data_IF_425333961284
#
_entry.id   IF_425333961284
#
_cell.length_a   1.000
_cell.length_b   1.000
_cell.length_c   1.000
_cell.angle_alpha   90.00
_cell.angle_beta   90.00
_cell.angle_gamma   90.00
#
_symmetry.space_group_name_H-M   'P 1'
#
loop_
_entity.id
_entity.type
_entity.pdbx_description
1 polymer ?
#
# COMPACT_ATOMS: atom_id res chain seq x y z
N UNK A 1 16.56 6.00 -20.11
CA UNK A 1 15.11 6.54 -20.10
C UNK A 1 13.88 5.47 -18.88
N UNK A 2 13.63 6.83 -18.14
CA UNK A 2 12.59 6.14 -17.14
C UNK A 2 11.26 6.04 -18.22
N UNK A 3 10.56 5.16 -17.78
CA UNK A 3 9.05 4.73 -18.37
C UNK A 3 7.94 4.98 -17.41
N UNK A 4 7.11 5.53 -17.82
CA UNK A 4 6.04 6.14 -17.33
C UNK A 4 4.93 5.24 -17.71
N UNK A 5 3.55 4.70 -16.99
CA UNK A 5 2.28 4.19 -16.89
C UNK A 5 1.39 4.95 -17.04
N UNK A 6 0.36 5.52 -17.51
CA UNK A 6 -0.80 5.81 -17.48
C UNK A 6 -1.76 4.87 -16.60
N UNK A 7 -1.99 5.27 -15.58
CA UNK A 7 -2.67 4.36 -14.54
C UNK A 7 -3.97 4.80 -14.35
N UNK A 8 -5.31 4.00 -14.59
CA UNK A 8 -6.50 4.40 -14.39
C UNK A 8 -6.73 4.37 -12.62
N UNK A 9 -7.46 5.61 -12.19
CA UNK A 9 -7.69 5.65 -11.12
C UNK A 9 -9.14 4.71 -10.21
N UNK A 10 -9.02 4.07 -9.36
CA UNK A 10 -10.39 3.27 -8.94
C UNK A 10 -11.56 4.88 -8.19
N UNK A 11 -12.70 4.47 -8.86
CA UNK A 11 -13.58 5.39 -8.51
C UNK A 11 -14.23 4.92 -7.35
N UNK A 12 -13.86 6.05 -6.48
CA UNK A 12 -14.25 5.97 -4.88
C UNK A 12 -15.46 5.99 -4.82
N UNK A 13 -15.75 7.16 -5.28
CA UNK A 13 -17.18 7.96 -5.04
C UNK A 13 -18.30 7.89 -5.84
N UNK A 14 -18.03 6.44 -6.89
CA UNK A 14 -18.90 6.51 -7.54
C UNK A 14 -19.56 6.98 -8.58
N UNK A 15 -19.05 8.08 -9.34
CA UNK A 15 -19.70 9.25 -10.06
C UNK A 15 -19.30 8.62 -11.81
N UNK A 16 -18.50 7.32 -12.09
CA UNK A 16 -18.69 7.28 -13.32
C UNK A 16 -17.78 7.74 -13.84
N UNK A 17 -16.58 8.38 -13.55
CA UNK A 17 -15.86 9.01 -14.35
C UNK A 17 -14.44 8.57 -14.02
N UNK A 18 -13.65 8.13 -15.03
CA UNK A 18 -12.79 7.42 -15.60
C UNK A 18 -11.50 8.45 -14.84
N UNK A 19 -11.08 8.56 -14.12
CA UNK A 19 -9.68 9.58 -14.29
C UNK A 19 -8.44 8.85 -13.99
N UNK A 20 -7.65 9.32 -14.55
CA UNK A 20 -6.50 8.57 -14.94
C UNK A 20 -4.96 9.58 -13.75
N UNK A 21 -4.24 8.63 -13.27
CA UNK A 21 -2.72 9.89 -13.20
C UNK A 21 -1.44 9.07 -13.88
N UNK A 22 -0.44 9.53 -13.35
CA UNK A 22 0.90 9.37 -14.48
C UNK A 22 1.61 8.47 -13.29
N UNK A 23 2.19 7.59 -13.57
CA UNK A 23 3.39 7.34 -12.32
C UNK A 23 4.61 6.25 -13.07
N UNK A 24 6.00 6.38 -12.39
CA UNK A 24 6.94 5.43 -13.12
C UNK A 24 6.09 4.16 -13.02
N UNK A 25 6.84 3.34 -14.69
CA UNK A 25 6.84 1.96 -14.22
C UNK A 25 7.39 1.50 -13.70
N UNK A 26 7.30 0.42 -12.46
CA UNK A 26 8.03 -0.39 -11.30
C UNK A 26 9.26 -0.82 -12.20
N UNK A 27 10.36 -0.24 -11.59
CA UNK A 27 12.12 -0.47 -12.08
C UNK A 27 12.29 -1.44 -10.95
N UNK A 28 13.15 -2.03 -10.84
CA UNK A 28 14.69 -2.94 -9.70
C UNK A 28 14.72 -1.69 -8.93
N UNK A 29 14.81 -2.00 -7.71
CA UNK A 29 15.31 -1.98 -6.34
C UNK A 29 16.73 -1.96 -6.65
N UNK A 30 17.40 -0.93 -6.09
CA UNK A 30 19.35 -0.76 -6.19
C UNK A 30 19.65 -0.86 -4.57
N UNK A 31 20.38 -2.20 -4.65
CA UNK A 31 20.92 -2.05 -3.16
C UNK A 31 22.04 -1.20 -2.68
N UNK A 32 21.67 -0.63 -1.46
CA UNK A 32 23.24 0.27 -0.32
C UNK A 32 24.22 -0.44 -1.31
N UNK A 33 25.00 -1.40 -1.61
CA UNK A 33 26.28 -2.02 -2.07
C UNK A 33 26.15 -1.91 -3.15
N UNK A 34 25.03 -1.84 -4.27
CA UNK A 34 25.02 -1.45 -5.49
C UNK A 34 25.48 -0.29 -5.75
N UNK A 35 24.35 0.68 -4.95
CA UNK A 35 24.33 2.20 -4.96
C UNK A 35 25.88 2.85 -4.51
N UNK A 36 27.22 2.58 -3.94
CA UNK A 36 27.97 2.56 -3.43
C UNK A 36 28.88 2.21 -4.48
N UNK A 37 28.68 1.25 -5.05
CA UNK A 37 30.02 0.90 -5.99
C UNK A 37 29.74 1.85 -7.09
N UNK A 38 28.50 2.17 -7.66
CA UNK A 38 27.90 3.40 -8.37
C UNK A 38 29.21 4.62 -8.14
N UNK A 39 28.97 4.76 -6.89
CA UNK A 39 29.37 6.13 -6.61
C UNK A 39 31.19 6.20 -6.39
N UNK A 40 31.35 4.92 -6.18
CA UNK A 40 32.86 4.68 -6.14
C UNK A 40 33.69 4.39 -7.24
N UNK A 41 32.88 4.00 -8.21
CA UNK A 41 32.90 4.20 -9.92
C UNK A 41 33.58 5.54 -9.99
N UNK A 42 32.52 6.17 -10.14
CA UNK A 42 32.51 7.47 -10.44
C UNK A 42 33.36 8.60 -9.98
N UNK A 43 33.25 8.11 -8.82
CA UNK A 43 33.83 9.39 -7.97
C UNK A 43 35.64 9.21 -7.23
N UNK A 44 35.81 7.44 -7.56
CA UNK A 44 37.07 7.13 -8.08
C UNK A 44 37.47 7.05 -6.30
N UNK A 45 36.75 6.77 -5.23
CA UNK A 45 36.51 6.67 -3.77
C UNK A 45 36.43 4.91 -3.80
N UNK A 46 37.07 4.60 -2.22
CA UNK A 46 36.97 3.33 -1.55
C UNK A 46 35.57 2.93 -1.24
N UNK A 47 35.25 1.76 -1.55
CA UNK A 47 33.67 1.37 -1.24
C UNK A 47 33.48 1.35 0.49
N UNK A 48 34.43 0.76 0.96
CA UNK A 48 34.45 0.62 2.67
C UNK A 48 34.98 1.86 3.53
N UNK A 49 35.27 2.64 3.09
CA UNK A 49 35.08 3.97 3.03
C UNK A 49 33.58 5.01 3.18
N UNK A 50 33.01 4.41 1.69
CA UNK A 50 32.09 5.07 1.73
C UNK A 50 30.99 4.30 2.63
N UNK A 51 30.71 3.06 2.80
CA UNK A 51 30.34 2.19 3.83
C UNK A 51 30.12 2.50 5.28
N UNK A 52 31.13 2.71 5.68
CA UNK A 52 31.50 3.53 7.04
C UNK A 52 30.99 4.70 7.12
N UNK A 53 31.27 5.61 6.52
CA UNK A 53 30.69 6.90 6.01
C UNK A 53 29.21 6.90 6.46
N UNK A 54 28.75 5.73 5.57
CA UNK A 54 27.34 6.05 5.47
C UNK A 54 26.51 5.39 6.86
N UNK A 55 27.10 4.62 7.34
CA UNK A 55 26.91 4.00 8.66
C UNK A 55 27.01 4.95 9.98
N UNK A 56 28.01 6.05 9.49
CA UNK A 56 28.12 6.75 10.90
C UNK A 56 27.05 8.07 10.60
N UNK A 57 26.54 8.40 9.08
CA UNK A 57 25.41 9.25 8.96
C UNK A 57 23.89 8.71 9.58
N UNK A 58 23.94 7.40 9.55
CA UNK A 58 22.67 6.80 10.03
C UNK A 58 22.72 6.62 11.32
N UNK A 59 23.27 6.31 12.04
CA UNK A 59 23.91 6.01 13.66
C UNK A 59 23.78 7.75 14.33
N UNK A 60 24.30 8.48 13.65
CA UNK A 60 24.20 10.19 13.68
C UNK A 60 22.42 10.56 13.61
N UNK A 61 22.16 10.05 12.60
CA UNK A 61 20.77 10.41 12.32
C UNK A 61 19.94 10.13 13.62
N UNK A 62 19.96 9.31 13.56
CA UNK A 62 19.30 8.17 14.82
C UNK A 62 19.03 8.85 15.78
N UNK A 63 20.47 9.22 16.63
CA UNK A 63 20.73 9.88 17.68
C UNK A 63 20.10 11.58 17.90
N UNK A 64 20.21 11.98 16.62
CA UNK A 64 19.95 13.55 17.04
C UNK A 64 18.26 13.37 16.63
N UNK A 65 17.70 12.58 15.66
CA UNK A 65 16.06 12.58 15.74
C UNK A 65 15.80 11.72 17.55
N UNK A 66 16.30 10.86 17.36
CA UNK A 66 15.81 10.55 18.99
C UNK A 66 15.66 11.66 20.18
N UNK A 67 17.42 12.59 19.72
CA UNK A 67 16.48 13.86 20.83
C UNK A 67 15.49 15.13 20.60
N UNK A 68 15.38 15.00 19.39
CA UNK A 68 13.93 15.59 18.48
C UNK A 68 14.65 16.76 17.79
N UNK A 69 15.61 16.62 17.64
CA UNK A 69 16.35 17.65 16.45
C UNK A 69 15.27 17.31 15.16
N UNK A 70 15.17 18.02 14.24
CA UNK A 70 15.33 18.07 13.00
C UNK A 70 16.40 18.35 11.75
N UNK A 71 17.16 17.23 11.36
CA UNK A 71 18.38 17.06 10.49
C UNK A 71 18.13 17.29 8.70
N UNK A 72 18.51 18.24 8.54
CA UNK A 72 18.77 18.90 7.06
C UNK A 72 20.15 18.32 6.14
N UNK A 73 20.05 18.23 5.35
CA UNK A 73 21.39 17.40 4.39
C UNK A 73 21.04 17.72 3.07
N UNK A 74 22.12 18.90 2.89
CA UNK A 74 21.96 19.70 1.45
C UNK A 74 22.28 19.18 0.68
N UNK A 75 20.91 19.22 -0.94
CA UNK A 75 21.22 18.10 -1.70
C UNK A 75 20.21 16.92 -1.71
N UNK A 76 20.16 16.40 -0.37
CA UNK A 76 18.93 15.71 -0.08
C UNK A 76 17.57 16.15 0.29
N UNK A 77 17.40 16.50 1.42
CA UNK A 77 16.47 16.87 2.16
C UNK A 77 16.61 16.85 3.72
N UNK A 78 15.09 16.69 4.35
CA UNK A 78 15.20 16.88 5.56
C UNK A 78 14.68 15.94 6.33
N UNK A 79 15.01 15.40 7.39
CA UNK A 79 14.50 14.44 7.98
C UNK A 79 14.25 15.09 9.48
N UNK A 80 13.18 14.36 9.90
CA UNK A 80 12.31 14.78 11.43
C UNK A 80 11.31 13.39 11.76
N UNK A 81 11.62 13.54 12.92
CA UNK A 81 11.12 12.18 14.24
C UNK A 81 9.31 13.05 13.92
N UNK A 82 8.48 11.94 13.88
CA UNK A 82 7.22 12.28 13.84
C UNK A 82 6.45 11.66 15.26
N UNK A 83 5.92 12.07 16.13
CA UNK A 83 5.17 11.70 17.49
C UNK A 83 3.83 10.74 17.21
N UNK A 84 3.72 9.81 17.79
CA UNK A 84 2.20 9.14 17.87
C UNK A 84 1.73 8.44 19.23
N UNK A 85 0.43 8.23 19.67
CA UNK A 85 -0.16 7.49 20.74
C UNK A 85 0.55 6.16 20.49
N UNK A 86 0.90 5.43 21.25
CA UNK A 86 0.94 4.07 20.95
C UNK A 86 -0.48 2.88 20.50
N UNK A 87 -0.68 2.44 19.91
CA UNK A 87 -1.76 1.38 19.23
C UNK A 87 -2.92 0.86 20.66
N UNK A 88 -2.34 0.49 21.23
CA UNK A 88 -3.23 0.75 22.87
C UNK A 88 -3.84 1.24 23.42
N UNK A 89 -3.88 2.35 23.16
CA UNK A 89 -4.37 3.65 23.75
C UNK A 89 -5.52 4.55 22.60
N UNK A 90 -6.38 5.20 23.33
CA UNK A 90 -6.93 6.08 22.76
C UNK A 90 -6.74 7.63 22.00
N UNK A 91 -6.57 8.10 20.49
CA UNK A 91 -6.29 9.54 21.06
C UNK A 91 -6.99 10.24 21.34
N UNK A 92 -6.25 11.28 21.83
CA UNK A 92 -6.57 12.91 22.85
C UNK A 92 -7.48 13.60 22.22
N UNK A 93 -8.31 13.76 22.80
CA UNK A 93 -9.06 15.17 21.82
C UNK A 93 -8.45 16.83 22.91
N UNK A 94 -8.78 17.74 21.76
CA UNK A 94 -8.18 18.86 22.67
C UNK A 94 -8.74 19.77 23.62
N UNK A 95 -10.43 19.45 23.27
CA UNK A 95 -11.37 19.75 24.31
C UNK A 95 -11.63 18.59 25.64
N UNK A 96 -10.98 17.77 25.69
CA UNK A 96 -10.81 16.66 26.46
C UNK A 96 -10.37 16.81 27.98
N UNK A 97 -10.87 17.07 28.84
CA UNK A 97 -10.93 17.86 30.24
C UNK A 97 -9.52 16.45 30.75
N UNK A 98 -8.39 17.48 31.00
CA UNK A 98 -7.57 16.96 32.10
C UNK A 98 -6.99 15.95 32.36
N UNK A 99 -6.79 15.17 31.87
CA UNK A 99 -6.16 13.57 31.58
C UNK A 99 -4.58 13.51 30.96
N UNK A 100 -3.84 14.55 31.77
CA UNK A 100 -2.46 14.64 31.35
C UNK A 100 -1.61 13.72 30.98
N UNK A 101 -2.11 12.98 29.28
CA UNK A 101 -0.69 11.95 29.06
C UNK A 101 0.16 11.93 29.56
N UNK A 102 0.48 10.38 30.27
CA UNK A 102 2.03 10.47 30.43
C UNK A 102 2.85 9.64 28.93
N UNK A 103 3.63 10.76 29.01
CA UNK A 103 5.24 10.46 28.47
C UNK A 103 5.04 8.91 28.58
N UNK A 104 5.31 8.16 29.10
CA UNK A 104 5.31 6.63 28.40
C UNK A 104 4.10 6.30 27.24
N UNK A 105 3.09 6.81 27.31
CA UNK A 105 2.21 6.62 25.92
C UNK A 105 2.45 7.11 24.68
N UNK A 106 3.39 7.68 24.65
CA UNK A 106 3.52 8.51 23.48
C UNK A 106 4.77 7.79 22.96
N UNK A 107 5.49 7.74 21.61
CA UNK A 107 6.06 7.12 20.83
C UNK A 107 6.30 8.03 19.87
N UNK A 108 7.75 7.29 19.46
CA UNK A 108 8.78 8.12 17.80
C UNK A 108 7.52 7.17 16.87
N UNK A 109 6.97 7.40 16.30
CA UNK A 109 6.01 6.52 15.02
C UNK A 109 6.85 6.82 13.95
N UNK A 110 7.52 7.85 13.52
CA UNK A 110 7.79 7.23 11.45
C UNK A 110 9.20 8.38 12.34
N UNK A 111 9.52 8.64 10.96
CA UNK A 111 10.62 9.60 10.69
C UNK A 111 9.86 10.04 9.00
N UNK A 112 9.64 11.37 9.23
CA UNK A 112 9.41 12.07 8.07
C UNK A 112 10.51 12.65 7.24
N UNK A 113 10.37 12.35 6.12
CA UNK A 113 11.55 13.01 4.50
C UNK A 113 11.23 14.09 4.11
N UNK A 114 11.48 15.12 4.07
CA UNK A 114 11.23 15.86 2.96
C UNK A 114 12.12 16.54 2.01
N UNK A 115 12.16 15.98 0.86
CA UNK A 115 13.40 16.14 0.03
C UNK A 115 13.87 17.24 -0.73
N UNK A 116 15.43 17.96 -0.60
CA UNK A 116 15.06 19.47 -0.97
C UNK A 116 14.91 19.14 -2.17
N UNK A 117 14.42 21.19 -2.39
CA UNK A 117 14.31 21.44 -3.98
C UNK A 117 14.93 21.24 -4.62
N UNK A 118 16.48 21.19 -4.86
CA UNK A 118 17.76 21.66 -5.89
C UNK A 118 17.56 19.88 -6.10
N UNK A 119 17.54 18.74 -5.51
CA UNK A 119 17.36 17.85 -5.45
C UNK A 119 16.12 17.27 -6.57
N UNK A 120 15.40 18.02 -6.35
CA UNK A 120 13.63 17.55 -7.32
C UNK A 120 14.19 18.01 -8.86
N UNK A 121 14.80 19.63 -8.59
CA UNK A 121 15.13 20.35 -9.93
C UNK A 121 15.89 19.51 -10.41
N UNK A 122 17.27 18.84 -10.10
CA UNK A 122 18.20 18.19 -10.48
C UNK A 122 17.57 16.69 -11.38
N UNK A 123 16.75 16.00 -10.93
CA UNK A 123 15.94 15.04 -11.48
C UNK A 123 14.96 15.44 -12.30
N UNK A 124 13.96 16.39 -12.54
CA UNK A 124 13.55 16.94 -13.40
C UNK A 124 14.42 17.33 -15.00
N UNK A 125 15.43 17.90 -14.62
CA UNK A 125 16.58 17.93 -15.45
C UNK A 125 16.92 16.73 -16.31
N UNK A 126 16.93 15.91 -15.36
CA UNK A 126 18.33 14.44 -16.01
C UNK A 126 17.20 13.67 -16.05
N UNK A 127 15.61 13.77 -16.08
CA UNK A 127 14.73 12.91 -16.06
C UNK A 127 13.84 12.39 -17.42
N UNK A 128 14.64 11.92 -18.59
CA UNK A 128 13.93 10.96 -19.90
C UNK A 128 12.98 10.39 -20.08
N UNK A 129 11.70 10.27 -20.03
CA UNK A 129 10.59 9.93 -19.72
C UNK A 129 10.05 9.26 -21.14
N UNK A 130 9.95 7.74 -21.73
CA UNK A 130 9.36 7.11 -22.83
C UNK A 130 7.60 6.65 -21.66
N UNK A 131 6.67 6.39 -22.95
CA UNK A 131 5.54 5.66 -22.43
C UNK A 131 5.74 4.25 -22.52
N UNK A 132 5.37 4.06 -21.52
CA UNK A 132 5.51 2.06 -21.10
C UNK A 132 3.93 1.51 -21.51
N UNK A 133 3.08 2.25 -21.46
CA UNK A 133 1.61 1.86 -21.73
C UNK A 133 0.56 2.63 -20.65
N UNK A 134 -0.38 1.49 -20.79
CA UNK A 134 -1.50 2.06 -20.05
C UNK A 134 -2.26 0.40 -18.84
N UNK A 135 -2.09 0.82 -17.79
CA UNK A 135 -2.47 0.23 -16.76
C UNK A 135 -3.95 0.52 -16.57
N UNK A 136 -5.00 -0.45 -16.66
CA UNK A 136 -6.72 -0.13 -16.36
C UNK A 136 -6.70 -0.96 -14.91
N UNK A 137 -8.20 -0.38 -14.19
CA UNK A 137 -8.45 -0.96 -13.24
C UNK A 137 -9.27 -2.57 -13.32
N UNK A 138 -8.68 -3.26 -13.48
CA UNK A 138 -9.84 -4.66 -13.69
C UNK A 138 -10.69 -4.62 -12.93
N UNK A 139 -11.74 -4.33 -13.52
CA UNK A 139 -13.46 -4.72 -13.40
C UNK A 139 -14.10 -5.31 -13.93
N UNK A 140 -14.65 -5.97 -13.04
CA UNK A 140 -15.60 -7.22 -13.65
C UNK A 140 -16.39 -6.79 -14.88
N UNK A 141 -17.16 -7.56 -15.87
CA UNK A 141 -18.18 -7.00 -16.83
C UNK A 141 -19.34 -6.85 -15.89
N UNK A 142 -19.44 -7.72 -14.64
CA UNK A 142 -20.89 -7.57 -14.31
C UNK A 142 -21.17 -6.78 -12.81
N UNK A 143 -22.55 -5.41 -12.49
CA UNK A 143 -22.85 -5.56 -11.68
C UNK A 143 -22.42 -5.97 -10.50
N UNK A 144 -22.69 -5.64 -9.16
CA UNK A 144 -23.01 -6.25 -8.17
C UNK A 144 -23.73 -6.97 -7.61
N UNK A 145 -25.05 -6.69 -7.95
CA UNK A 145 -26.28 -7.79 -7.87
C UNK A 145 -26.06 -8.74 -9.13
N UNK A 146 -25.63 -8.59 -10.33
CA UNK A 146 -25.21 -9.53 -11.55
C UNK A 146 -24.31 -10.81 -10.59
N UNK A 147 -23.13 -9.87 -10.06
CA UNK A 147 -22.46 -10.99 -9.41
C UNK A 147 -23.03 -12.08 -8.37
N UNK A 148 -23.61 -11.63 -7.31
CA UNK A 148 -24.64 -11.96 -6.43
C UNK A 148 -25.37 -13.05 -6.90
N UNK A 149 -26.08 -12.68 -7.97
CA UNK A 149 -27.08 -13.75 -8.81
C UNK A 149 -26.67 -14.92 -9.46
N UNK A 150 -24.94 -14.67 -10.18
CA UNK A 150 -23.96 -15.75 -10.81
C UNK A 150 -23.89 -16.54 -9.30
N UNK A 151 -23.27 -16.02 -8.75
CA UNK A 151 -23.15 -16.82 -7.20
C UNK A 151 -24.35 -17.93 -6.73
N UNK A 152 -25.46 -17.38 -6.40
CA UNK A 152 -26.68 -17.82 -6.32
C UNK A 152 -26.80 -19.42 -7.37
N UNK A 153 -27.00 -18.80 -8.58
CA UNK A 153 -26.91 -19.85 -9.63
C UNK A 153 -26.38 -21.14 -9.21
N UNK A 154 -24.69 -20.17 -9.61
CA UNK A 154 -23.58 -21.57 -9.39
C UNK A 154 -23.66 -22.55 -8.23
N UNK A 155 -24.00 -21.94 -7.04
CA UNK A 155 -24.70 -22.94 -5.83
C UNK A 155 -25.75 -23.90 -5.62
N UNK A 156 -26.53 -23.10 -6.40
CA UNK A 156 -27.63 -23.64 -6.89
C UNK A 156 -27.33 -25.13 -7.92
N UNK A 157 -26.54 -25.27 -8.44
CA UNK A 157 -26.24 -26.98 -9.02
C UNK A 157 -25.83 -27.59 -8.05
N UNK A 158 -26.34 -28.83 -8.01
CA UNK A 158 -25.91 -29.37 -6.96
C UNK A 158 -24.19 -30.15 -7.66
N UNK A 159 -24.06 -29.73 -8.15
CA UNK A 159 -22.82 -30.32 -8.96
C UNK A 159 -21.50 -29.43 -8.24
N UNK A 160 -22.39 -28.03 -8.02
CA UNK A 160 -21.39 -26.98 -6.84
C UNK A 160 -21.97 -26.63 -5.68
N UNK A 161 -21.89 -27.82 -4.98
CA UNK A 161 -22.26 -27.91 -3.37
C UNK A 161 -21.67 -26.14 -2.74
N UNK A 162 -20.15 -25.99 -3.08
CA UNK A 162 -19.66 -24.94 -2.48
C UNK A 162 -18.46 -24.18 -3.78
N UNK A 163 -17.80 -23.13 -3.26
CA UNK A 163 -17.41 -21.87 -4.32
C UNK A 163 -16.00 -21.49 -3.37
N UNK A 164 -14.93 -21.09 -3.67
CA UNK A 164 -13.57 -20.93 -3.33
C UNK A 164 -13.09 -19.74 -4.01
N UNK A 165 -12.75 -18.88 -3.02
CA UNK A 165 -12.06 -17.74 -3.56
C UNK A 165 -11.47 -17.41 -5.07
N UNK A 166 -10.97 -18.39 -5.15
CA UNK A 166 -10.26 -18.18 -6.57
C UNK A 166 -10.92 -18.71 -8.34
N UNK A 167 -12.33 -19.51 -7.71
CA UNK A 167 -13.16 -20.07 -8.76
C UNK A 167 -14.38 -18.92 -8.59
N UNK A 168 -14.55 -18.40 -7.45
CA UNK A 168 -15.37 -17.18 -7.61
C UNK A 168 -14.76 -15.85 -8.21
N UNK A 169 -13.46 -15.39 -7.83
CA UNK A 169 -12.90 -14.65 -8.64
C UNK A 169 -12.78 -14.47 -9.94
N UNK A 170 -12.37 -15.92 -10.60
CA UNK A 170 -12.86 -16.41 -12.22
C UNK A 170 -14.23 -16.32 -12.40
N UNK A 171 -14.95 -17.04 -11.87
CA UNK A 171 -16.52 -16.46 -12.04
C UNK A 171 -16.79 -15.36 -12.99
N UNK A 172 -16.68 -14.31 -12.18
CA UNK A 172 -17.27 -13.08 -11.84
C UNK A 172 -16.24 -11.96 -12.67
N UNK A 173 -14.83 -12.46 -13.16
CA UNK A 173 -14.00 -11.90 -13.54
C UNK A 173 -13.21 -10.74 -12.18
N UNK A 174 -12.88 -10.95 -11.47
CA UNK A 174 -12.15 -9.91 -9.76
C UNK A 174 -11.18 -10.93 -10.06
N UNK A 175 -9.94 -9.63 -9.34
CA UNK A 175 -9.37 -9.93 -8.53
C UNK A 175 -9.37 -10.59 -7.48
N UNK A 176 -8.74 -11.90 -7.14
CA UNK A 176 -8.75 -12.65 -6.06
C UNK A 176 -8.99 -11.60 -4.25
N UNK A 177 -8.20 -10.79 -4.04
CA UNK A 177 -8.08 -9.54 -2.92
C UNK A 177 -9.77 -9.01 -3.15
N UNK A 178 -10.56 -8.77 -4.10
CA UNK A 178 -12.07 -7.90 -4.07
C UNK A 178 -12.53 -9.08 -4.45
N UNK A 179 -12.96 -10.02 -5.09
CA UNK A 179 -13.32 -11.28 -4.87
C UNK A 179 -13.63 -12.09 -3.55
N UNK A 180 -12.60 -12.28 -2.28
CA UNK A 180 -12.76 -12.57 -1.56
C UNK A 180 -12.90 -11.24 -0.25
N UNK A 181 -13.14 -10.33 -0.55
CA UNK A 181 -13.82 -9.31 0.25
C UNK A 181 -14.99 -9.00 -0.30
N UNK A 182 -15.91 -9.11 -1.19
CA UNK A 182 -16.83 -9.03 -1.73
C UNK A 182 -18.17 -10.42 -1.13
N UNK A 183 -17.36 -11.67 -1.59
CA UNK A 183 -17.93 -12.76 -0.53
C UNK A 183 -17.82 -12.80 1.09
N UNK A 184 -16.70 -12.20 1.53
CA UNK A 184 -16.99 -12.28 2.97
C UNK A 184 -18.26 -11.22 3.04
N UNK A 185 -18.71 -10.24 2.36
CA UNK A 185 -19.38 -9.02 2.62
C UNK A 185 -21.00 -9.59 2.54
N UNK A 186 -21.10 -10.25 0.89
CA UNK A 186 -22.21 -11.61 0.98
C UNK A 186 -22.23 -12.23 1.62
N UNK A 187 -21.54 -13.32 2.73
CA UNK A 187 -21.83 -14.31 3.97
C UNK A 187 -22.02 -13.30 4.96
N UNK A 188 -21.85 -12.11 5.40
CA UNK A 188 -22.19 -11.60 6.29
C UNK A 188 -23.83 -10.93 6.43
N UNK A 189 -24.15 -10.48 5.03
CA UNK A 189 -25.88 -10.39 4.78
C UNK A 189 -26.68 -11.69 4.47
N UNK A 190 -27.12 -12.00 5.81
CA UNK A 190 -28.01 -13.40 5.76
C UNK A 190 -29.26 -13.34 4.39
N UNK A 191 -29.55 -11.83 4.00
CA UNK A 191 -30.53 -11.85 3.09
C UNK A 191 -30.30 -12.68 1.68
N UNK A 192 -28.70 -12.41 1.63
CA UNK A 192 -27.84 -13.04 0.48
C UNK A 192 -27.86 -14.93 0.11
N UNK A 193 -28.35 -15.35 1.07
CA UNK A 193 -28.52 -16.79 0.82
C UNK A 193 -27.21 -17.43 0.72
N UNK A 194 -26.13 -16.51 1.38
CA UNK A 194 -24.43 -17.13 1.40
C UNK A 194 -24.12 -17.52 2.90
N UNK A 195 -23.73 -18.27 3.23
CA UNK A 195 -22.94 -18.67 4.28
C UNK A 195 -21.35 -18.94 4.12
N UNK A 196 -20.39 -19.15 5.07
CA UNK A 196 -19.01 -18.99 5.30
C UNK A 196 -18.80 -20.24 5.91
N UNK A 197 -17.86 -21.65 5.24
CA UNK A 197 -17.54 -22.52 6.19
C UNK A 197 -16.29 -23.12 6.22
N UNK A 198 -15.42 -23.68 7.73
CA UNK A 198 -14.43 -23.75 7.66
C UNK A 198 -13.26 -22.72 8.20
N UNK A 199 -12.49 -23.00 8.20
CA UNK A 199 -11.67 -22.59 9.22
C UNK A 199 -9.94 -21.90 7.83
N UNK A 200 -9.54 -20.44 8.14
CA UNK A 200 -8.32 -20.28 7.33
C UNK A 200 -7.46 -21.31 7.59
N UNK A 201 -6.77 -21.81 6.30
CA UNK A 201 -7.02 -21.19 5.37
C UNK A 201 -8.18 -21.85 4.00
N UNK A 202 -9.03 -22.76 4.63
CA UNK A 202 -9.55 -23.58 3.97
C UNK A 202 -11.09 -23.02 4.27
N UNK A 203 -11.31 -21.80 3.90
CA UNK A 203 -12.50 -21.13 3.88
C UNK A 203 -13.47 -21.76 2.45
N UNK A 204 -14.30 -22.08 2.60
CA UNK A 204 -15.47 -22.41 1.56
C UNK A 204 -16.66 -21.13 1.36
N UNK A 205 -17.40 -20.84 0.68
CA UNK A 205 -18.47 -20.56 0.45
C UNK A 205 -20.25 -21.77 -0.20
N UNK A 206 -21.30 -21.82 0.68
CA UNK A 206 -21.99 -22.23 0.56
C UNK A 206 -23.50 -21.82 0.63
N UNK A 207 -24.15 -22.34 -0.10
CA UNK A 207 -25.61 -21.74 0.20
C UNK A 207 -26.00 -21.76 1.29
N UNK A 208 -26.95 -20.84 1.70
CA UNK A 208 -27.40 -21.24 3.50
C UNK A 208 -28.44 -21.87 3.33
N UNK A 209 -28.71 -23.30 4.28
CA UNK A 209 -29.87 -23.62 4.84
C UNK A 209 -30.03 -23.17 5.61
N UNK A 210 -31.79 -22.72 5.70
CA UNK A 210 -32.88 -22.59 5.94
C UNK A 210 -32.61 -23.68 7.20
N UNK A 211 -32.35 -23.33 8.75
CA UNK A 211 -32.54 -24.97 9.24
C UNK A 211 -33.42 -24.23 10.31
#
# INVERSE_FOLDING_TARGET
MAKYIKQEMPDLNGTGEKKCYYRLAKSRKISTKEFLNIIARYEMLNVGMLEHALCGIADNLAELLAEGYSVKLDGIGTFQATLGVKETKEIDTIDGDEQKRNAKSIEVQNVRYVSDKDLVKEVKIKCKLSRAGVARVNRSPYTKEERLKLLQNYLSDAAHPFIRVAEYAALVELPRSSAGKELRSFSKNHANGIASSGRRPAVVYVRRTEG
#
